data_IF_887852581222
#
_entry.id   IF_887852581222
#
_cell.length_a   1.000
_cell.length_b   1.000
_cell.length_c   1.000
_cell.angle_alpha   90.00
_cell.angle_beta   90.00
_cell.angle_gamma   90.00
#
_symmetry.space_group_name_H-M   'P 1'
#
loop_
_entity.id
_entity.type
_entity.pdbx_description
1 polymer ?
#
# COMPACT_ATOMS: atom_id res chain seq x y z
N UNK A 1 10.33 -45.48 -20.90
CA UNK A 1 11.52 -44.58 -20.99
C UNK A 1 11.07 -43.73 -19.68
N UNK A 2 12.15 -43.75 -18.67
CA UNK A 2 12.29 -42.97 -17.61
C UNK A 2 12.58 -41.17 -17.83
N UNK A 3 11.39 -40.68 -17.77
CA UNK A 3 11.89 -39.06 -18.07
C UNK A 3 12.89 -38.50 -17.11
N UNK A 4 13.81 -38.47 -17.44
CA UNK A 4 15.16 -37.59 -16.49
C UNK A 4 14.40 -36.54 -16.15
N UNK A 5 14.33 -36.03 -14.76
CA UNK A 5 14.35 -34.61 -13.69
C UNK A 5 14.81 -33.93 -14.40
N UNK A 6 14.40 -33.06 -14.62
CA UNK A 6 15.10 -31.63 -15.57
C UNK A 6 15.92 -30.90 -14.01
N UNK A 7 16.99 -31.21 -14.21
CA UNK A 7 17.42 -30.66 -12.69
C UNK A 7 16.97 -28.90 -12.59
N UNK A 8 17.14 -28.42 -13.82
CA UNK A 8 17.02 -26.53 -13.73
C UNK A 8 15.16 -26.61 -13.18
N UNK A 9 14.48 -27.38 -13.29
CA UNK A 9 13.25 -27.15 -12.75
C UNK A 9 13.07 -27.18 -11.20
N UNK A 10 13.86 -28.19 -11.13
CA UNK A 10 13.77 -28.35 -9.53
C UNK A 10 14.52 -27.63 -9.23
N UNK A 11 15.60 -26.65 -9.11
CA UNK A 11 16.06 -25.50 -8.70
C UNK A 11 15.37 -24.28 -8.78
N UNK A 12 14.44 -24.08 -9.87
CA UNK A 12 13.72 -23.07 -9.80
C UNK A 12 12.05 -22.95 -9.00
N UNK A 13 11.70 -24.42 -8.58
CA UNK A 13 11.18 -25.13 -7.63
C UNK A 13 11.87 -24.12 -6.21
N UNK A 14 12.37 -24.95 -6.01
CA UNK A 14 13.36 -24.74 -4.63
C UNK A 14 14.05 -23.34 -3.88
N UNK A 15 13.90 -22.74 -5.36
CA UNK A 15 13.72 -21.16 -5.13
C UNK A 15 12.68 -20.33 -4.73
N UNK A 16 11.45 -21.01 -5.43
CA UNK A 16 10.12 -20.28 -4.73
C UNK A 16 10.11 -20.98 -3.51
N UNK A 17 9.76 -21.70 -2.97
CA UNK A 17 9.59 -22.93 -2.00
C UNK A 17 10.37 -21.80 -0.76
N UNK A 18 11.55 -21.76 -1.19
CA UNK A 18 12.60 -21.10 -0.15
C UNK A 18 12.14 -19.23 -0.18
N UNK A 19 12.12 -18.73 -1.08
CA UNK A 19 11.12 -17.41 -1.14
C UNK A 19 10.01 -17.20 0.16
N UNK A 20 9.13 -17.92 -0.69
CA UNK A 20 7.62 -18.21 0.76
C UNK A 20 8.49 -18.63 1.84
N UNK A 21 9.41 -19.44 2.06
CA UNK A 21 9.41 -19.78 3.96
C UNK A 21 10.19 -18.74 4.32
N UNK A 22 11.03 -18.14 4.05
CA UNK A 22 11.99 -16.73 4.35
C UNK A 22 10.87 -15.61 4.56
N UNK A 23 9.48 -15.40 3.53
CA UNK A 23 8.76 -14.46 3.99
C UNK A 23 7.73 -14.57 5.20
N UNK A 24 7.43 -16.29 4.89
CA UNK A 24 6.61 -16.53 6.21
C UNK A 24 7.54 -16.25 7.75
N UNK A 25 8.36 -16.89 7.72
CA UNK A 25 9.54 -16.87 9.08
C UNK A 25 9.36 -15.53 9.50
N UNK A 26 9.04 -14.27 8.57
CA UNK A 26 9.16 -13.12 9.69
C UNK A 26 7.48 -12.50 10.15
N UNK A 27 6.62 -13.41 9.99
CA UNK A 27 5.53 -13.15 10.53
C UNK A 27 4.94 -12.65 11.90
N UNK A 28 4.04 -11.95 12.51
CA UNK A 28 3.53 -11.71 13.44
C UNK A 28 2.26 -11.60 13.43
N UNK A 29 1.63 -11.94 14.49
CA UNK A 29 -0.19 -12.52 14.58
C UNK A 29 -1.00 -11.23 14.65
N UNK A 30 -0.38 -10.04 14.89
CA UNK A 30 -1.00 -8.71 15.06
C UNK A 30 -0.59 -7.51 13.69
N UNK A 31 -0.16 -8.23 12.83
CA UNK A 31 0.24 -7.46 11.44
C UNK A 31 -0.52 -7.45 10.66
N UNK A 32 -1.40 -6.93 10.56
CA UNK A 32 -2.33 -6.81 8.96
C UNK A 32 -1.65 -6.87 7.61
N UNK A 33 -0.11 -5.82 7.90
CA UNK A 33 0.10 -5.49 6.60
C UNK A 33 0.87 -6.43 5.70
N UNK A 34 0.98 -7.58 6.79
CA UNK A 34 2.02 -8.36 6.51
C UNK A 34 0.71 -9.44 5.46
N UNK A 35 -0.49 -9.49 5.75
CA UNK A 35 -1.70 -10.05 4.68
C UNK A 35 -1.32 -9.28 3.56
N UNK A 36 -1.44 -7.85 3.40
CA UNK A 36 -1.14 -7.13 1.98
C UNK A 36 0.41 -7.87 1.26
N UNK A 37 1.53 -7.85 2.40
CA UNK A 37 2.09 -8.23 1.47
C UNK A 37 2.23 -9.62 0.79
N UNK A 38 1.82 -11.03 1.87
CA UNK A 38 1.31 -11.68 1.33
C UNK A 38 0.51 -12.10 -0.79
N UNK A 39 -0.46 -11.26 -0.49
CA UNK A 39 -1.21 -10.77 -1.45
C UNK A 39 -0.30 -10.39 -2.46
N UNK A 40 0.15 -9.20 -2.52
CA UNK A 40 1.52 -8.54 -3.22
C UNK A 40 1.98 -9.43 -3.76
N UNK A 41 2.90 -10.23 -3.00
CA UNK A 41 4.08 -11.08 -3.38
C UNK A 41 3.14 -12.51 -4.25
N UNK A 42 1.50 -12.79 -4.56
CA UNK A 42 1.34 -13.46 -5.10
C UNK A 42 0.76 -12.93 -6.22
N UNK A 43 0.39 -11.54 -6.24
CA UNK A 43 -0.27 -11.17 -7.41
C UNK A 43 0.98 -10.38 -8.59
N UNK A 44 2.32 -10.63 -7.70
CA UNK A 44 3.25 -9.94 -8.42
C UNK A 44 4.21 -11.41 -9.59
N UNK A 45 3.91 -12.72 -8.56
CA UNK A 45 3.75 -13.72 -9.34
C UNK A 45 3.03 -13.83 -10.68
N UNK A 46 1.49 -13.80 -9.84
CA UNK A 46 0.87 -13.86 -11.51
C UNK A 46 1.30 -13.06 -12.49
N UNK A 47 1.49 -11.33 -12.24
CA UNK A 47 1.76 -10.71 -13.32
C UNK A 47 3.26 -11.40 -13.95
N UNK A 48 4.19 -12.07 -13.32
CA UNK A 48 5.78 -12.44 -13.84
C UNK A 48 5.00 -13.70 -15.04
N UNK A 49 4.37 -14.33 -14.46
CA UNK A 49 3.83 -15.42 -15.06
C UNK A 49 2.95 -15.23 -16.80
N UNK A 50 2.45 -14.08 -16.36
CA UNK A 50 1.50 -13.36 -17.60
C UNK A 50 2.06 -12.80 -18.16
N UNK A 51 3.13 -12.31 -18.17
CA UNK A 51 4.19 -11.72 -18.93
C UNK A 51 4.32 -11.88 -19.92
N UNK A 52 4.51 -13.26 -19.75
CA UNK A 52 5.47 -14.43 -21.05
C UNK A 52 4.54 -14.90 -21.88
N UNK A 53 3.32 -14.84 -21.23
CA UNK A 53 2.06 -15.78 -21.83
C UNK A 53 1.56 -14.92 -22.77
N UNK A 54 0.62 -15.67 -23.99
CA UNK A 54 -0.45 -15.14 -24.66
C UNK A 54 -1.11 -16.22 -25.20
N UNK A 55 -1.83 -17.00 -24.32
CA UNK A 55 -2.40 -17.89 -24.07
C UNK A 55 -3.92 -17.88 -24.18
N UNK A 56 -4.32 -16.65 -24.51
CA UNK A 56 -5.91 -17.05 -24.75
C UNK A 56 -6.42 -14.65 -24.43
N UNK A 57 -7.54 -14.99 -25.22
CA UNK A 57 -8.17 -13.12 -25.79
C UNK A 57 -8.73 -13.27 -24.29
N UNK A 58 -8.08 -12.09 -24.00
CA UNK A 58 -8.52 -10.93 -22.68
C UNK A 58 -7.25 -11.02 -22.03
N UNK A 59 -6.39 -11.65 -22.07
CA UNK A 59 -4.87 -11.68 -21.12
C UNK A 59 -4.46 -10.30 -20.95
N UNK A 60 -4.28 -9.32 -21.47
CA UNK A 60 -4.19 -8.62 -21.99
C UNK A 60 -4.94 -7.54 -20.66
N UNK A 61 -6.23 -7.80 -20.33
CA UNK A 61 -7.28 -6.76 -19.33
C UNK A 61 -6.60 -7.62 -18.07
N UNK A 62 -5.94 -9.12 -18.03
CA UNK A 62 -5.58 -9.53 -16.68
C UNK A 62 -4.33 -9.03 -16.06
N UNK A 63 -3.70 -9.19 -17.24
CA UNK A 63 -2.25 -8.08 -17.03
C UNK A 63 -2.29 -6.57 -16.69
N UNK A 64 -3.15 -5.84 -17.50
CA UNK A 64 -3.49 -4.32 -16.86
C UNK A 64 -3.86 -4.43 -15.35
N UNK A 65 -5.08 -5.38 -14.97
CA UNK A 65 -5.98 -5.16 -13.38
C UNK A 65 -4.65 -5.50 -12.44
N UNK A 66 -3.88 -6.87 -12.74
CA UNK A 66 -2.56 -6.96 -11.83
C UNK A 66 -1.79 -6.02 -11.45
N UNK A 67 -1.49 -4.95 -12.73
CA UNK A 67 -0.70 -4.32 -12.85
C UNK A 67 -1.04 -3.01 -11.62
N UNK A 68 -2.48 -2.59 -12.12
CA UNK A 68 -3.36 -1.79 -11.31
C UNK A 68 -3.40 -2.09 -9.73
N UNK A 69 -3.62 -3.57 -9.51
CA UNK A 69 -3.08 -4.25 -8.06
C UNK A 69 -2.11 -3.81 -7.46
N UNK A 70 -1.21 -3.68 -8.40
CA UNK A 70 0.29 -4.06 -7.91
C UNK A 70 0.77 -2.61 -6.80
N UNK A 71 0.12 -1.77 -7.69
CA UNK A 71 0.31 -0.08 -7.74
C UNK A 71 -0.55 0.33 -6.61
N UNK A 72 -1.51 -0.24 -6.73
CA UNK A 72 -2.79 0.08 -5.66
C UNK A 72 -2.31 -0.31 -4.22
N UNK A 73 -1.63 -1.50 -3.91
CA UNK A 73 -1.30 -2.08 -2.86
C UNK A 73 0.33 -1.00 -2.42
N UNK A 74 0.91 -0.37 -3.67
CA UNK A 74 2.05 0.06 -3.15
C UNK A 74 1.54 1.32 -2.02
N UNK A 75 0.50 2.02 -2.73
CA UNK A 75 -0.21 3.48 -2.14
C UNK A 75 -0.79 3.09 -0.88
N UNK A 76 -1.43 1.42 -0.63
CA UNK A 76 -2.13 1.54 0.20
C UNK A 76 -0.47 1.27 1.41
N UNK A 77 -0.18 0.45 1.58
CA UNK A 77 1.21 0.19 2.11
C UNK A 77 2.37 1.09 2.14
N UNK A 78 1.80 2.81 1.30
CA UNK A 78 2.81 3.73 1.82
C UNK A 78 4.22 3.44 1.12
N UNK A 79 4.48 2.56 0.11
CA UNK A 79 5.60 2.73 -0.44
C UNK A 79 6.07 3.26 -1.85
N UNK A 80 4.85 4.53 -2.14
CA UNK A 80 5.43 5.21 -2.73
C UNK A 80 6.12 6.95 -2.87
N UNK A 81 6.55 6.97 -3.63
CA UNK A 81 7.52 8.68 -3.85
C UNK A 81 6.67 9.17 -3.79
N UNK A 82 6.23 9.61 -2.36
CA UNK A 82 5.16 10.94 -2.16
C UNK A 82 6.15 11.72 -1.38
N UNK A 83 7.39 11.32 -0.95
CA UNK A 83 8.38 11.96 0.35
C UNK A 83 7.57 13.26 0.63
N UNK A 84 6.56 12.80 1.85
CA UNK A 84 6.07 14.13 2.92
C UNK A 84 6.89 14.62 4.05
N UNK A 85 7.68 15.27 4.12
CA UNK A 85 8.62 15.53 5.00
C UNK A 85 7.92 15.99 6.21
N UNK A 86 7.95 16.04 7.46
CA UNK A 86 7.45 16.74 8.09
C UNK A 86 8.21 17.15 8.88
N UNK A 87 8.08 18.33 10.14
CA UNK A 87 8.99 19.31 10.61
C UNK A 87 8.64 18.57 12.04
N UNK A 88 9.84 18.58 12.59
CA UNK A 88 10.31 18.13 13.90
C UNK A 88 9.91 18.98 14.97
N UNK A 89 8.87 17.67 15.42
CA UNK A 89 7.78 18.27 16.70
C UNK A 89 8.50 18.87 17.83
N UNK A 90 8.28 20.01 18.20
CA UNK A 90 8.19 20.62 19.45
C UNK A 90 7.99 20.29 20.43
N UNK A 91 8.62 20.40 21.58
CA UNK A 91 8.42 19.84 22.53
C UNK A 91 8.99 20.66 23.74
N UNK A 92 8.05 21.41 24.60
CA UNK A 92 7.69 22.66 25.49
C UNK A 92 8.64 21.89 27.06
N UNK A 93 9.44 22.16 27.88
CA UNK A 93 8.99 21.60 28.92
C UNK A 93 8.16 22.22 30.48
N UNK A 94 7.33 21.52 31.41
CA UNK A 94 6.52 22.19 31.99
C UNK A 94 6.68 21.26 32.94
N UNK A 95 5.68 21.86 34.47
CA UNK A 95 6.16 21.13 35.58
C UNK A 95 4.30 20.59 35.62
N UNK A 96 4.50 19.25 35.94
CA UNK A 96 3.31 18.44 36.66
C UNK A 96 3.01 18.91 37.70
N UNK A 97 1.69 18.38 38.61
CA UNK A 97 0.99 18.62 39.52
C UNK A 97 1.96 18.02 40.41
N UNK A 98 3.20 17.11 40.51
CA UNK A 98 3.76 16.33 41.35
C UNK A 98 5.08 17.18 41.21
N UNK A 99 5.56 18.34 40.71
CA UNK A 99 6.54 19.08 40.44
C UNK A 99 7.58 18.57 39.61
N UNK A 100 7.38 17.69 39.06
CA UNK A 100 8.39 16.75 38.30
C UNK A 100 8.50 17.76 36.86
N UNK A 101 9.55 18.03 35.65
CA UNK A 101 9.72 18.06 34.93
C UNK A 101 9.24 16.82 33.50
N UNK A 102 7.96 17.72 32.80
CA UNK A 102 7.31 17.01 32.27
C UNK A 102 7.39 17.84 30.49
N UNK A 103 7.22 17.56 29.78
CA UNK A 103 7.11 18.05 28.33
C UNK A 103 5.66 17.69 27.39
N UNK A 104 5.71 19.13 27.08
CA UNK A 104 4.42 19.00 26.23
C UNK A 104 4.82 19.07 25.00
N UNK A 105 3.79 18.43 23.72
CA UNK A 105 3.37 19.41 22.47
C UNK A 105 3.22 20.22 22.49
N UNK A 106 4.23 21.31 21.55
CA UNK A 106 3.67 22.70 21.23
C UNK A 106 3.63 22.96 19.61
N UNK A 107 2.39 22.83 19.46
CA UNK A 107 1.78 22.93 17.99
C UNK A 107 2.08 21.62 17.39
N UNK A 108 0.75 21.05 16.23
CA UNK A 108 1.34 20.23 15.13
C UNK A 108 3.08 20.68 14.70
N UNK A 109 3.10 19.03 13.74
CA UNK A 109 4.03 18.62 12.82
C UNK A 109 3.38 19.52 11.49
N UNK A 110 4.22 20.64 11.21
CA UNK A 110 3.88 21.06 9.67
C UNK A 110 4.49 20.56 8.71
N UNK A 111 3.69 20.18 7.86
CA UNK A 111 4.32 19.42 6.02
C UNK A 111 5.43 20.75 5.32
N UNK A 112 6.75 20.26 5.52
CA UNK A 112 8.03 20.94 5.01
C UNK A 112 7.34 20.86 3.19
N UNK A 113 7.43 19.70 2.93
CA UNK A 113 7.13 19.38 1.39
C UNK A 113 6.59 18.24 0.88
N UNK A 114 6.24 18.31 -0.27
CA UNK A 114 5.74 16.58 -0.95
C UNK A 114 6.04 16.67 -2.35
N UNK A 115 6.12 15.49 -2.84
CA UNK A 115 7.06 15.32 -4.59
C UNK A 115 5.41 15.53 -5.17
N UNK A 116 4.43 15.08 -5.07
CA UNK A 116 3.19 14.78 -5.79
C UNK A 116 2.19 14.14 -5.24
N UNK A 117 1.42 15.13 -4.39
CA UNK A 117 0.16 14.81 -3.88
C UNK A 117 -1.18 15.33 -4.77
N UNK A 118 -1.88 14.50 -5.78
CA UNK A 118 -3.18 14.67 -6.29
C UNK A 118 -3.96 13.81 -5.68
N UNK A 119 -5.11 14.17 -5.48
CA UNK A 119 -6.16 13.20 -5.07
C UNK A 119 -7.42 14.06 -5.39
N UNK A 120 -8.24 13.44 -6.30
CA UNK A 120 -9.39 14.28 -6.53
C UNK A 120 -10.70 14.54 -4.98
N UNK A 121 -11.14 15.47 -5.01
CA UNK A 121 -11.81 15.73 -3.53
C UNK A 121 -13.41 15.04 -3.64
N UNK A 122 -13.67 15.90 -5.02
CA UNK A 122 -15.09 16.03 -5.21
C UNK A 122 -16.24 14.61 -4.71
N UNK A 123 -15.71 13.46 -4.48
CA UNK A 123 -16.55 12.36 -4.06
C UNK A 123 -15.96 12.03 -2.47
N UNK A 124 -14.89 12.97 -2.08
CA UNK A 124 -14.48 12.75 -0.37
C UNK A 124 -15.31 11.96 0.11
N UNK A 125 -16.19 12.78 1.12
CA UNK A 125 -17.30 12.32 1.76
C UNK A 125 -17.45 10.57 1.55
N UNK A 126 -17.48 9.92 0.92
CA UNK A 126 -17.62 8.71 0.42
C UNK A 126 -16.38 7.77 1.26
N UNK A 127 -15.61 8.53 1.62
CA UNK A 127 -14.48 7.72 2.05
C UNK A 127 -13.63 8.31 3.68
N UNK A 128 -13.86 9.79 3.90
CA UNK A 128 -13.26 10.26 4.94
C UNK A 128 -14.17 11.65 5.54
N UNK A 129 -14.25 11.77 6.71
CA UNK A 129 -15.37 13.20 7.07
C UNK A 129 -13.85 14.00 7.20
N UNK A 130 -14.23 15.02 6.14
CA UNK A 130 -13.24 16.04 6.36
C UNK A 130 -14.23 16.99 4.89
N UNK A 131 -14.23 17.75 4.98
CA UNK A 131 -14.93 18.96 4.03
C UNK A 131 -13.97 19.68 3.72
N UNK A 132 -13.33 19.46 2.52
CA UNK A 132 -12.52 19.90 1.63
C UNK A 132 -12.76 21.65 1.24
N UNK A 133 -13.67 22.04 1.16
CA UNK A 133 -14.30 23.31 0.82
C UNK A 133 -14.18 24.17 1.93
N UNK A 134 -14.01 23.75 3.34
CA UNK A 134 -13.92 24.86 4.65
C UNK A 134 -13.50 26.17 4.15
N UNK A 135 -13.09 27.22 4.85
CA UNK A 135 -12.66 28.26 3.93
C UNK A 135 -11.54 28.26 4.84
N UNK A 136 -11.52 27.46 6.40
CA UNK A 136 -10.58 27.82 7.83
C UNK A 136 -9.74 26.58 7.76
N UNK A 137 -9.63 25.58 6.73
CA UNK A 137 -8.58 24.73 6.42
C UNK A 137 -7.14 24.78 6.08
N UNK A 138 -6.03 24.48 7.17
CA UNK A 138 -4.46 24.92 7.37
C UNK A 138 -4.28 24.36 6.07
N UNK A 139 -3.21 24.26 5.44
CA UNK A 139 -2.68 23.71 4.29
C UNK A 139 -1.50 22.46 4.78
N UNK A 140 -1.42 22.17 5.71
CA UNK A 140 -0.38 20.87 6.65
C UNK A 140 -2.27 19.75 7.02
N UNK A 141 -3.10 20.53 7.64
CA UNK A 141 -4.28 19.40 7.55
C UNK A 141 -4.68 18.98 6.23
N UNK A 142 -4.96 19.53 4.99
CA UNK A 142 -5.60 19.90 3.72
C UNK A 142 -4.85 18.57 2.88
N UNK A 143 -3.28 18.73 3.18
CA UNK A 143 -2.39 17.52 2.48
C UNK A 143 -2.43 16.34 3.32
N UNK A 144 -2.91 16.72 4.79
CA UNK A 144 -3.22 14.96 5.50
C UNK A 144 -4.13 14.49 5.38
N UNK A 145 -5.51 15.31 5.33
CA UNK A 145 -6.40 14.50 4.37
C UNK A 145 -6.37 14.03 3.10
N UNK A 146 -5.81 14.79 2.68
CA UNK A 146 -5.93 14.55 1.06
C UNK A 146 -5.10 13.30 0.98
N UNK A 147 -4.17 12.83 1.42
CA UNK A 147 -2.91 11.78 1.89
C UNK A 147 -4.17 10.62 1.98
N UNK A 148 -4.53 10.86 2.72
CA UNK A 148 -5.67 9.68 3.95
C UNK A 148 -7.09 9.40 2.84
N UNK A 149 -7.18 10.66 1.89
CA UNK A 149 -8.11 10.11 0.58
C UNK A 149 -7.78 9.24 0.03
N UNK A 150 -6.27 9.61 -0.45
CA UNK A 150 -5.24 8.53 -1.74
C UNK A 150 -5.48 7.06 -0.86
N UNK A 151 -5.35 6.81 0.16
CA UNK A 151 -5.09 5.62 0.67
C UNK A 151 -6.08 5.09 0.77
N UNK A 152 -7.52 5.70 1.10
CA UNK A 152 -8.95 5.52 0.97
C UNK A 152 -9.25 5.05 -0.33
N UNK A 153 -9.09 5.65 -0.88
CA UNK A 153 -9.83 5.89 -2.68
C UNK A 153 -8.85 4.57 -3.07
N UNK A 154 -7.20 4.47 -2.76
CA UNK A 154 -6.30 3.05 -3.37
C UNK A 154 -7.46 1.72 -2.96
N UNK A 155 -7.21 1.65 -1.50
CA UNK A 155 -7.87 0.65 -0.69
C UNK A 155 -9.39 0.12 -1.38
N UNK A 156 -10.04 1.42 -2.05
CA UNK A 156 -10.95 0.77 -2.47
C UNK A 156 -11.43 0.35 -3.89
N UNK A 157 -10.52 0.62 -4.51
CA UNK A 157 -10.59 0.27 -6.23
C UNK A 157 -9.84 -0.47 -6.05
N UNK A 158 -8.79 -0.85 -5.23
CA UNK A 158 -8.34 -2.39 -5.09
C UNK A 158 -9.04 -3.54 -4.54
N UNK A 159 -9.61 -3.64 -3.44
CA UNK A 159 -11.28 -4.19 -3.40
C UNK A 159 -11.95 -4.75 -4.06
N UNK A 160 -12.52 -3.62 -4.69
CA UNK A 160 -13.44 -3.48 -6.41
C UNK A 160 -12.97 -4.26 -7.27
N UNK A 161 -11.73 -4.48 -7.63
CA UNK A 161 -10.91 -5.70 -8.48
C UNK A 161 -10.46 -6.70 -8.31
N UNK A 162 -10.16 -6.96 -7.34
CA UNK A 162 -10.70 -7.81 -6.05
C UNK A 162 -11.33 -8.52 -6.27
N UNK A 163 -12.67 -7.99 -5.83
CA UNK A 163 -14.11 -8.69 -5.63
C UNK A 163 -14.72 -9.40 -7.09
N UNK A 164 -14.57 -8.23 -8.18
CA UNK A 164 -14.73 -8.23 -9.55
C UNK A 164 -14.08 -9.22 -10.87
N UNK A 165 -13.19 -8.94 -10.67
CA UNK A 165 -12.01 -9.62 -11.58
C UNK A 165 -11.09 -10.58 -11.05
N UNK A 166 -10.91 -11.14 -9.87
CA UNK A 166 -9.68 -12.05 -9.01
C UNK A 166 -10.13 -13.58 -10.05
N UNK A 167 -11.41 -13.71 -9.43
CA UNK A 167 -12.05 -15.48 -10.49
C UNK A 167 -11.92 -15.36 -11.68
N UNK A 168 -12.09 -14.41 -11.97
CA UNK A 168 -11.47 -14.23 -13.88
C UNK A 168 -10.66 -14.33 -14.29
N UNK A 169 -9.11 -13.87 -13.54
CA UNK A 169 -8.35 -14.08 -13.85
C UNK A 169 -7.37 -15.68 -14.55
N UNK A 170 -8.24 -16.64 -14.35
CA UNK A 170 -8.41 -18.21 -14.58
C UNK A 170 -8.76 -18.74 -15.58
N UNK A 171 -9.91 -18.26 -15.44
CA UNK A 171 -10.69 -18.45 -16.05
C UNK A 171 -10.32 -18.20 -17.97
#
# INVERSE_FOLDING_TARGET
MKRKRDRSESGQLRNKINRWVRFLSKERDWDYVFMLEMEYMKLRQMEEYFKEMDTFVGIEYVRRDLRICLRLLDIVMERDDLDIKRSPLKFVPFKGDNGRKMYKLEGASEIISYKKLYVNTRNAARFIEFDFTSPNVDESSEISYKESLRLHKAWHLYNLIRTYRMFAWWD
#
